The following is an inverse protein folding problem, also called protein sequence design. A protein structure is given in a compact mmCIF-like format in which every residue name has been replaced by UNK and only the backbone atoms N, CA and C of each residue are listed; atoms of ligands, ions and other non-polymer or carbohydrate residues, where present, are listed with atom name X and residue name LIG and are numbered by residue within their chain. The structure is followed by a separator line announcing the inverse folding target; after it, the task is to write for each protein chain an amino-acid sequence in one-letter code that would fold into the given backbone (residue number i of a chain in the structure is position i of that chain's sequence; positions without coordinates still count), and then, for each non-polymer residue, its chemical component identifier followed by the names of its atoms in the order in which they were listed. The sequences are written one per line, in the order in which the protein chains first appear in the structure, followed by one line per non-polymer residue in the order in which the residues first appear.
data_IF_238606407112
#
_entry.id   IF_238606407112
#
_cell.length_a   1.000
_cell.length_b   1.000
_cell.length_c   1.000
_cell.angle_alpha   90.00
_cell.angle_beta   90.00
_cell.angle_gamma   90.00
#
_symmetry.space_group_name_H-M   'P 1'
#
loop_
_entity.id
_entity.type
_entity.pdbx_description
1 polymer ?
#
# COMPACT_ATOMS: atom_id res chain seq x y z
N UNK A 1 4.37 -20.34 31.04
CA UNK A 1 3.51 -20.10 30.54
C UNK A 1 3.10 -20.09 28.86
N UNK A 2 2.71 -20.98 28.10
CA UNK A 2 3.20 -20.97 26.62
C UNK A 2 1.87 -20.61 26.34
N UNK A 3 2.19 -19.51 25.65
CA UNK A 3 0.89 -18.84 24.60
C UNK A 3 0.90 -19.80 23.51
N UNK A 4 -0.33 -20.56 23.72
CA UNK A 4 -0.57 -21.66 22.27
C UNK A 4 -1.34 -21.02 21.47
N UNK A 5 -1.00 -19.59 20.77
CA UNK A 5 -1.31 -18.99 20.09
C UNK A 5 -2.12 -20.36 18.41
N UNK A 6 -3.26 -20.70 19.06
CA UNK A 6 -3.69 -21.24 18.02
C UNK A 6 -4.48 -20.55 16.55
N UNK A 7 -4.08 -20.71 15.33
CA UNK A 7 -4.25 -20.20 14.29
C UNK A 7 -5.66 -20.30 13.63
N UNK A 8 -6.57 -19.18 14.16
CA UNK A 8 -7.85 -19.16 13.91
C UNK A 8 -7.99 -20.09 12.26
N UNK A 9 -8.66 -20.96 12.09
CA UNK A 9 -8.82 -21.58 10.54
C UNK A 9 -9.62 -20.76 9.54
N UNK A 10 -9.83 -19.25 9.93
CA UNK A 10 -9.97 -18.17 9.05
C UNK A 10 -9.01 -17.63 8.85
N UNK A 11 -7.60 -17.20 9.19
CA UNK A 11 -6.58 -16.79 8.86
C UNK A 11 -6.23 -16.87 7.44
N UNK A 12 -5.93 -18.31 7.37
CA UNK A 12 -5.15 -18.82 6.03
C UNK A 12 -6.27 -17.89 4.78
N UNK A 13 -7.30 -18.09 4.63
CA UNK A 13 -8.63 -17.67 3.76
C UNK A 13 -8.14 -16.23 3.89
N UNK A 14 -8.11 -15.56 4.98
CA UNK A 14 -8.15 -14.09 4.92
C UNK A 14 -6.67 -13.47 4.07
N UNK A 15 -5.78 -14.14 4.42
CA UNK A 15 -4.53 -13.43 3.89
C UNK A 15 -4.49 -13.63 2.75
N UNK A 16 -5.12 -14.91 1.80
CA UNK A 16 -5.04 -15.08 0.41
C UNK A 16 -5.95 -14.06 0.19
N UNK A 17 -7.13 -14.08 0.47
CA UNK A 17 -7.92 -12.53 0.07
C UNK A 17 -7.17 -10.86 -0.13
N UNK A 18 -6.25 -10.72 0.57
CA UNK A 18 -5.64 -9.82 1.09
C UNK A 18 -4.44 -9.95 -0.19
N UNK A 19 -3.96 -10.61 -0.14
CA UNK A 19 -2.45 -10.81 -1.30
C UNK A 19 -3.87 -10.88 -2.91
N UNK A 20 -4.51 -11.03 -2.98
CA UNK A 20 -5.47 -10.87 -4.19
C UNK A 20 -5.81 -9.61 -4.64
N UNK A 21 -6.41 -8.73 -3.48
CA UNK A 21 -6.74 -7.09 -2.67
C UNK A 21 -5.68 -6.74 -3.11
N UNK A 22 -4.49 -6.64 -3.13
CA UNK A 22 -3.02 -6.19 -3.40
C UNK A 22 -2.30 -5.94 -4.69
N UNK A 23 -2.55 -7.30 -5.26
CA UNK A 23 -2.39 -7.65 -6.73
C UNK A 23 -3.17 -7.14 -7.16
N UNK A 24 -4.39 -7.10 -7.11
CA UNK A 24 -5.91 -6.50 -8.04
C UNK A 24 -5.09 -4.51 -8.30
N UNK A 25 -5.05 -4.40 -6.80
CA UNK A 25 -4.86 -2.98 -6.77
C UNK A 25 -3.52 -2.62 -7.16
N UNK A 26 -2.40 -2.93 -7.13
CA UNK A 26 -1.08 -3.11 -8.28
C UNK A 26 -1.29 -3.27 -9.45
N UNK A 27 -2.03 -4.13 -9.48
CA UNK A 27 -2.45 -3.80 -11.62
C UNK A 27 -3.45 -3.26 -11.82
N UNK A 28 -4.35 -2.21 -10.88
CA UNK A 28 -5.08 -1.07 -11.39
C UNK A 28 -4.33 0.65 -11.19
N UNK A 29 -3.07 0.05 -10.66
CA UNK A 29 -1.72 1.32 -10.30
C UNK A 29 -1.20 1.45 -11.53
N UNK A 30 -1.06 0.46 -12.20
CA UNK A 30 -0.15 0.79 -13.46
C UNK A 30 -0.49 0.34 -14.31
N UNK A 31 -2.25 0.40 -14.16
CA UNK A 31 -3.38 1.14 -15.85
C UNK A 31 -3.54 2.60 -15.72
N UNK A 32 -2.76 3.10 -14.24
CA UNK A 32 -3.17 3.92 -14.46
C UNK A 32 -2.50 4.89 -15.40
N UNK A 33 -2.82 5.59 -16.61
CA UNK A 33 -1.96 6.09 -17.46
C UNK A 33 -1.49 7.75 -16.68
N UNK A 34 -2.45 8.38 -16.05
CA UNK A 34 -2.26 9.98 -15.27
C UNK A 34 -2.30 9.50 -14.06
N UNK A 35 -1.22 8.91 -13.56
CA UNK A 35 -1.18 8.99 -11.76
C UNK A 35 -1.00 10.08 -11.07
N UNK A 36 -0.34 11.13 -11.87
CA UNK A 36 -0.29 12.55 -11.31
C UNK A 36 -1.66 13.52 -10.81
N UNK A 37 -2.20 13.17 -11.73
CA UNK A 37 -3.80 13.59 -12.08
C UNK A 37 -4.03 12.87 -10.35
N UNK A 38 -4.43 11.36 -10.83
CA UNK A 38 -5.23 10.51 -9.49
C UNK A 38 -4.96 11.47 -8.36
N UNK A 39 -3.31 11.26 -7.79
CA UNK A 39 -2.66 11.79 -6.69
C UNK A 39 -3.52 13.03 -6.39
N UNK A 40 -3.33 14.80 -6.76
CA UNK A 40 -4.05 15.68 -7.45
C UNK A 40 -4.98 15.11 -6.45
N UNK A 41 -6.21 14.38 -7.20
CA UNK A 41 -7.63 14.23 -6.95
C UNK A 41 -7.44 13.74 -5.82
N UNK A 42 -6.82 12.89 -4.88
CA UNK A 42 -6.80 12.11 -4.14
C UNK A 42 -6.26 12.92 -2.52
N UNK A 43 -5.60 14.38 -3.25
CA UNK A 43 -4.93 14.80 -1.97
C UNK A 43 -3.52 14.20 -1.70
N UNK A 44 -3.28 12.91 -2.64
CA UNK A 44 -1.88 12.53 -2.48
C UNK A 44 -0.45 13.10 -3.20
N UNK A 45 0.09 13.47 -3.03
CA UNK A 45 1.64 13.66 -3.52
C UNK A 45 2.42 12.95 -4.48
N UNK A 46 2.29 13.23 -5.34
CA UNK A 46 3.25 12.82 -6.60
C UNK A 46 4.68 13.38 -6.61
N UNK A 47 5.71 12.59 -6.79
CA UNK A 47 7.22 13.53 -7.61
C UNK A 47 7.79 12.33 -8.24
N UNK A 48 9.12 12.19 -8.48
CA UNK A 48 9.96 11.86 -9.34
C UNK A 48 11.16 11.84 -8.88
N UNK A 49 11.89 10.91 -8.00
CA UNK A 49 12.93 10.80 -7.22
C UNK A 49 13.79 9.48 -8.27
N UNK A 50 15.19 9.63 -8.71
CA UNK A 50 15.55 8.62 -9.17
C UNK A 50 15.18 8.38 -10.45
N UNK A 51 14.38 9.04 -11.52
CA UNK A 51 13.60 7.82 -12.42
C UNK A 51 12.53 7.06 -11.70
N UNK A 52 12.68 7.48 -10.51
CA UNK A 52 11.50 6.34 -10.40
C UNK A 52 10.10 7.77 -9.72
N UNK A 53 8.80 6.89 -10.06
CA UNK A 53 7.31 7.30 -9.57
C UNK A 53 7.30 6.90 -8.56
N UNK A 54 7.09 8.10 -7.42
CA UNK A 54 7.11 8.24 -5.53
C UNK A 54 5.79 8.90 -5.79
N UNK A 55 4.93 8.12 -4.73
CA UNK A 55 3.63 8.97 -4.52
C UNK A 55 3.42 9.07 -2.72
N UNK A 56 3.58 9.89 -2.48
CA UNK A 56 3.34 10.32 -1.01
C UNK A 56 1.71 10.32 -0.62
N UNK A 57 1.46 9.53 0.38
CA UNK A 57 0.42 9.28 1.03
C UNK A 57 0.10 10.04 2.61
N UNK A 58 -0.67 10.64 2.60
CA UNK A 58 -0.93 11.23 4.22
C UNK A 58 -2.09 9.95 4.77
N UNK A 59 -1.91 9.03 5.69
CA UNK A 59 -3.24 8.32 6.18
C UNK A 59 -2.90 8.09 7.66
N UNK A 60 -4.08 8.35 8.49
CA UNK A 60 -4.16 7.84 9.79
C UNK A 60 -2.65 8.46 10.66
N UNK A 61 -2.71 9.97 9.84
CA UNK A 61 -1.07 10.68 10.61
C UNK A 61 0.27 10.59 10.53
N UNK A 62 0.76 9.54 9.00
CA UNK A 62 1.41 8.32 8.78
C UNK A 62 1.19 9.07 7.60
N UNK A 63 2.58 9.23 7.17
CA UNK A 63 3.30 9.35 5.56
C UNK A 63 3.55 8.21 5.06
N UNK A 64 3.29 7.75 4.34
CA UNK A 64 3.46 6.68 3.46
C UNK A 64 3.89 6.84 2.09
N UNK A 65 5.15 6.44 2.00
CA UNK A 65 5.73 6.58 0.21
C UNK A 65 5.84 4.83 -0.42
N UNK A 66 5.06 5.50 -1.80
CA UNK A 66 4.79 4.27 -2.85
C UNK A 66 5.17 4.36 -3.68
N UNK A 67 6.41 3.85 -4.01
CA UNK A 67 7.37 3.71 -5.41
C UNK A 67 7.08 2.84 -6.40
N UNK A 68 6.89 3.49 -7.61
CA UNK A 68 6.37 2.63 -8.84
C UNK A 68 7.68 2.34 -9.75
N UNK A 69 7.44 1.55 -10.50
CA UNK A 69 6.73 0.38 -10.99
C UNK A 69 6.27 -0.46 -9.93
N UNK A 70 6.81 -1.02 -9.02
CA UNK A 70 7.82 -2.23 -7.92
C UNK A 70 6.62 -1.96 -7.09
N UNK A 71 5.89 -0.89 -6.66
CA UNK A 71 4.38 -0.67 -6.07
C UNK A 71 4.99 -1.53 -4.43
N UNK A 72 5.98 -0.75 -4.20
CA UNK A 72 6.71 -0.78 -2.84
C UNK A 72 6.25 -0.01 -1.76
N UNK A 73 5.40 -0.06 -0.76
CA UNK A 73 4.87 0.81 0.22
C UNK A 73 5.48 0.58 1.26
N UNK A 74 5.95 1.71 1.66
CA UNK A 74 7.18 2.18 3.06
C UNK A 74 6.97 3.34 3.80
N UNK A 75 6.98 3.37 5.33
CA UNK A 75 6.34 4.54 6.11
C UNK A 75 7.42 5.40 5.76
N UNK A 76 7.47 6.65 5.51
CA UNK A 76 8.35 7.87 5.08
C UNK A 76 9.09 8.11 6.58
N UNK A 77 8.63 7.83 7.68
CA UNK A 77 9.18 8.77 8.61
C UNK A 77 9.76 7.01 10.04
N UNK A 78 9.57 5.87 9.11
CA UNK A 78 10.04 4.56 10.16
C UNK A 78 10.46 3.58 8.60
N UNK A 79 11.48 2.93 9.82
CA UNK A 79 11.92 1.36 8.40
C UNK A 79 10.85 0.24 8.90
N UNK A 80 10.07 0.32 9.63
CA UNK A 80 8.69 -0.22 10.14
C UNK A 80 7.88 -0.88 8.77
N UNK A 81 7.72 -2.48 8.90
CA UNK A 81 7.26 -2.82 7.79
C UNK A 81 5.67 -2.76 7.59
N UNK A 82 4.89 -2.26 7.03
CA UNK A 82 3.43 -1.51 6.60
C UNK A 82 2.93 -3.05 6.70
N UNK A 83 1.92 -3.68 7.45
CA UNK A 83 1.10 -4.61 7.15
C UNK A 83 0.68 -4.66 5.30
N UNK A 84 0.11 -5.86 5.16
CA UNK A 84 -0.28 -5.97 4.17
C UNK A 84 -1.82 -5.62 3.96
N UNK A 85 -2.77 -5.32 5.51
CA UNK A 85 -3.98 -4.78 5.67
C UNK A 85 -4.22 -3.40 5.10
N UNK A 86 -3.05 -2.19 5.81
CA UNK A 86 -2.54 -0.96 5.41
C UNK A 86 -2.38 -0.81 3.91
N UNK A 87 -1.32 -1.84 3.82
CA UNK A 87 -0.93 -1.17 2.07
C UNK A 87 -2.42 -1.15 1.24
N UNK A 88 -3.25 -2.22 1.48
CA UNK A 88 -4.66 -2.40 0.42
C UNK A 88 -5.13 -1.09 1.07
N UNK A 89 -5.38 -0.83 2.22
CA UNK A 89 -6.38 0.68 2.79
C UNK A 89 -5.46 1.93 2.02
N UNK A 90 -4.84 1.83 1.96
CA UNK A 90 -3.84 3.31 1.23
C UNK A 90 -3.86 2.84 -0.32
N UNK A 91 -3.54 1.99 -1.04
CA UNK A 91 -4.04 1.35 -2.03
C UNK A 91 -5.47 1.86 -2.93
N UNK A 92 -6.40 1.73 -1.44
CA UNK A 92 -8.18 1.95 -1.92
C UNK A 92 -8.59 3.26 -1.41
N UNK A 93 -7.75 3.63 -1.31
CA UNK A 93 -7.82 5.62 -0.51
C UNK A 93 -7.99 6.28 -1.74
N UNK A 94 -8.88 6.75 -2.78
CA UNK A 94 -9.63 7.12 -3.72
C UNK A 94 -9.52 8.79 -3.69
#
# INVERSE_FOLDING_TARGET
MENRYSPLPGQKNREYGYELAYKLAREQLVKIDDIEQQCLRSGARYQVVDSRQVIIIEYLNQSYQITLPDIDISLKNSEEKVPLRDKILILHYR
#
